data_IF_763750477799
#
_entry.id   IF_763750477799
#
_cell.length_a   1.000
_cell.length_b   1.000
_cell.length_c   1.000
_cell.angle_alpha   90.00
_cell.angle_beta   90.00
_cell.angle_gamma   90.00
#
_symmetry.space_group_name_H-M   'P 1'
#
loop_
_entity.id
_entity.type
_entity.pdbx_description
1 polymer ?
#
# COMPACT_ATOMS: atom_id res chain seq x y z
N UNK A 1 1.46 -8.59 -5.19
CA UNK A 1 2.46 -9.96 -5.55
C UNK A 1 4.02 -9.38 -4.92
N UNK A 2 4.12 -10.56 -4.61
CA UNK A 2 5.94 -10.40 -3.74
C UNK A 2 6.67 -11.46 -5.06
N UNK A 3 7.87 -10.82 -5.36
CA UNK A 3 8.58 -11.34 -6.27
C UNK A 3 9.68 -12.11 -5.23
N UNK A 4 9.70 -13.16 -6.26
CA UNK A 4 11.00 -14.31 -5.56
C UNK A 4 12.18 -13.72 -6.05
N UNK A 5 11.93 -13.29 -7.16
CA UNK A 5 13.75 -13.39 -7.76
C UNK A 5 13.90 -11.64 -7.61
N UNK A 6 15.15 -11.88 -7.17
CA UNK A 6 15.69 -10.26 -6.94
C UNK A 6 16.44 -9.33 -8.46
N UNK A 7 15.95 -8.14 -8.73
CA UNK A 7 16.17 -7.02 -9.44
C UNK A 7 17.78 -7.39 -9.76
N UNK A 8 17.84 -7.07 -10.55
CA UNK A 8 19.36 -6.69 -11.46
C UNK A 8 19.60 -5.46 -12.04
N UNK A 9 18.48 -4.40 -11.48
CA UNK A 9 18.80 -2.90 -11.33
C UNK A 9 20.31 -2.76 -10.95
N UNK A 10 21.17 -1.58 -11.35
CA UNK A 10 21.89 -0.67 -10.74
C UNK A 10 21.56 0.77 -10.72
N UNK A 11 20.65 0.94 -9.50
CA UNK A 11 20.22 2.71 -9.27
C UNK A 11 20.77 3.21 -7.86
N UNK A 12 20.86 3.99 -7.83
CA UNK A 12 20.48 5.18 -6.55
C UNK A 12 18.77 5.14 -5.91
N UNK A 13 18.71 4.47 -5.18
CA UNK A 13 16.88 4.35 -4.56
C UNK A 13 17.26 5.33 -3.37
N UNK A 14 16.73 5.92 -3.20
CA UNK A 14 15.95 7.23 -2.07
C UNK A 14 14.59 6.38 -1.50
N UNK A 15 14.37 6.23 -0.12
CA UNK A 15 13.52 6.09 0.31
C UNK A 15 12.96 7.06 1.81
N UNK A 16 11.58 7.32 1.96
CA UNK A 16 11.01 7.65 3.23
C UNK A 16 9.62 7.16 3.18
N UNK A 17 9.23 6.98 4.17
CA UNK A 17 7.94 6.06 4.61
C UNK A 17 6.57 7.18 5.02
N UNK A 18 5.51 6.52 4.83
CA UNK A 18 4.40 7.23 5.33
C UNK A 18 4.29 6.84 7.22
N UNK A 19 3.45 7.99 7.95
CA UNK A 19 2.92 7.91 8.97
C UNK A 19 3.88 7.21 10.40
N UNK A 20 4.41 6.62 9.92
CA UNK A 20 5.69 5.89 11.11
C UNK A 20 4.71 5.10 11.72
N UNK A 21 3.85 4.09 10.85
CA UNK A 21 2.82 3.72 12.06
C UNK A 21 3.38 2.60 13.00
N UNK A 22 4.54 2.27 12.89
CA UNK A 22 5.85 1.27 13.40
C UNK A 22 5.28 -0.15 14.04
N UNK A 23 3.95 -0.14 14.61
CA UNK A 23 3.05 -0.70 14.97
C UNK A 23 1.72 -0.70 14.83
N UNK A 24 0.83 -2.18 14.12
CA UNK A 24 -0.67 -2.03 14.01
C UNK A 24 -1.02 -3.31 15.09
N UNK A 25 -2.22 -2.84 15.84
CA UNK A 25 -2.28 -3.53 16.91
C UNK A 25 -3.69 -3.03 17.70
N UNK A 26 -4.84 -3.65 17.96
CA UNK A 26 -6.03 -4.06 18.72
C UNK A 26 -5.97 -2.89 20.15
N UNK A 27 -6.73 -2.10 20.20
CA UNK A 27 -7.12 -1.49 21.86
C UNK A 27 -8.37 -0.75 21.58
N UNK A 28 -8.68 -1.32 22.86
CA UNK A 28 -10.24 -0.28 23.54
C UNK A 28 -10.14 1.11 23.84
N UNK A 29 -8.93 1.66 23.80
CA UNK A 29 -9.08 3.09 23.51
C UNK A 29 -8.65 4.12 22.82
N UNK A 30 -9.08 3.15 21.45
CA UNK A 30 -9.29 3.73 20.48
C UNK A 30 -10.61 3.68 19.76
N UNK A 31 -11.18 4.24 19.29
CA UNK A 31 -12.40 4.94 18.67
C UNK A 31 -12.76 3.74 17.92
N UNK A 32 -11.81 3.05 16.77
CA UNK A 32 -12.30 2.27 15.91
C UNK A 32 -11.66 0.63 15.92
N UNK A 33 -11.33 0.70 17.53
CA UNK A 33 -10.32 -0.71 17.81
C UNK A 33 -8.88 -0.96 17.51
N UNK A 34 -8.21 0.04 16.68
CA UNK A 34 -7.07 0.16 15.75
C UNK A 34 -6.10 0.91 16.43
N UNK A 35 -5.05 0.78 16.57
CA UNK A 35 -4.12 2.33 17.12
C UNK A 35 -3.84 3.24 15.98
N UNK A 36 -4.20 3.32 14.87
CA UNK A 36 -4.12 3.93 13.44
C UNK A 36 -5.23 3.83 12.26
N UNK A 37 -5.71 4.65 12.22
CA UNK A 37 -6.05 4.57 10.37
C UNK A 37 -5.44 5.45 9.88
N UNK A 38 -4.14 5.02 9.44
CA UNK A 38 -3.55 5.48 8.58
C UNK A 38 -2.86 4.83 7.51
N UNK A 39 -3.60 4.30 7.16
CA UNK A 39 -2.99 3.42 5.57
C UNK A 39 -3.32 3.90 4.12
N UNK A 40 -2.76 3.48 3.83
CA UNK A 40 -2.01 2.24 3.26
C UNK A 40 -0.43 3.26 3.81
N UNK A 41 0.41 1.97 4.52
CA UNK A 41 1.78 2.07 4.69
C UNK A 41 2.51 2.04 3.20
N UNK A 42 3.42 3.23 3.23
CA UNK A 42 3.77 2.91 1.87
C UNK A 42 5.35 3.37 2.46
N UNK A 43 6.27 2.53 1.61
CA UNK A 43 8.00 2.75 1.82
C UNK A 43 8.56 2.58 0.16
N UNK A 44 9.42 4.10 0.15
CA UNK A 44 9.11 4.40 -1.83
C UNK A 44 10.15 5.82 -1.73
N UNK A 45 10.24 6.12 -2.58
CA UNK A 45 10.75 6.93 -3.25
C UNK A 45 11.29 7.46 -4.88
N UNK A 46 12.18 8.19 -5.02
CA UNK A 46 12.74 8.46 -6.35
C UNK A 46 14.22 7.02 -6.18
N UNK A 47 14.36 6.87 -7.37
CA UNK A 47 15.22 6.08 -7.82
C UNK A 47 16.08 7.03 -9.07
N UNK A 48 17.54 6.86 -9.47
CA UNK A 48 18.03 6.79 -10.74
C UNK A 48 19.73 6.53 -11.00
N UNK A 49 20.17 6.64 -12.26
CA UNK A 49 21.47 5.83 -12.46
C UNK A 49 22.33 6.97 -11.10
N UNK A 50 23.47 6.72 -10.63
CA UNK A 50 24.37 6.76 -10.40
C UNK A 50 25.28 7.57 -10.74
N UNK A 51 25.05 7.76 -12.05
CA UNK A 51 26.05 8.72 -13.04
C UNK A 51 25.55 9.83 -13.17
N UNK A 52 23.69 10.22 -12.91
CA UNK A 52 23.16 11.16 -13.08
C UNK A 52 23.80 12.12 -11.80
N UNK A 53 23.88 11.77 -10.56
CA UNK A 53 24.21 12.98 -9.70
C UNK A 53 25.87 13.45 -10.00
N UNK A 54 26.30 12.87 -10.62
CA UNK A 54 28.14 13.39 -11.24
C UNK A 54 28.27 14.58 -11.95
N UNK A 55 26.78 14.86 -12.54
CA UNK A 55 26.22 15.71 -13.23
C UNK A 55 26.00 17.12 -12.86
N UNK A 56 26.62 17.82 -12.87
CA UNK A 56 26.51 19.56 -12.70
C UNK A 56 25.06 19.93 -12.93
N UNK A 57 24.87 19.51 -14.53
CA UNK A 57 23.62 20.02 -14.99
C UNK A 57 22.15 19.75 -14.22
N UNK A 58 22.42 18.57 -13.69
CA UNK A 58 21.57 17.63 -12.70
C UNK A 58 21.65 18.24 -11.48
N UNK A 59 22.57 18.73 -10.48
CA UNK A 59 22.43 18.99 -9.28
C UNK A 59 21.81 20.66 -9.47
N UNK A 60 21.99 21.20 -10.39
CA UNK A 60 21.66 22.99 -11.04
C UNK A 60 20.16 22.67 -11.17
N UNK A 61 19.56 21.36 -11.92
CA UNK A 61 17.89 21.47 -12.19
C UNK A 61 17.33 21.38 -11.03
N UNK A 62 17.77 19.91 -10.10
CA UNK A 62 17.14 20.38 -8.64
C UNK A 62 16.94 21.28 -8.03
N UNK A 63 18.13 22.08 -7.67
CA UNK A 63 18.02 23.55 -7.10
C UNK A 63 17.13 24.52 -7.73
N UNK A 64 17.12 24.45 -8.85
CA UNK A 64 16.07 25.27 -9.47
C UNK A 64 14.77 24.93 -9.68
N UNK A 65 14.31 23.34 -9.43
CA UNK A 65 13.19 23.15 -8.90
C UNK A 65 12.47 23.48 -7.28
N UNK A 66 13.78 23.27 -6.80
CA UNK A 66 13.10 23.92 -5.42
C UNK A 66 13.58 25.55 -5.11
N UNK A 67 13.88 25.85 -6.19
CA UNK A 67 13.66 27.55 -5.85
C UNK A 67 12.84 27.37 -6.53
N UNK A 68 12.12 27.23 -7.60
CA UNK A 68 10.25 27.13 -8.25
C UNK A 68 9.30 27.11 -7.12
N UNK A 69 10.11 26.28 -6.39
CA UNK A 69 8.43 25.93 -5.09
C UNK A 69 8.89 26.65 -3.84
N UNK A 70 9.70 28.08 -4.03
CA UNK A 70 9.81 29.33 -3.21
C UNK A 70 9.88 28.69 -1.80
N UNK A 71 11.17 27.85 -1.97
CA UNK A 71 11.78 27.35 -0.57
C UNK A 71 12.53 28.37 -0.55
N UNK A 72 13.00 28.58 1.22
CA UNK A 72 14.16 29.81 1.39
C UNK A 72 15.29 28.87 1.52
N UNK A 73 16.85 29.73 1.22
CA UNK A 73 17.74 28.98 1.32
C UNK A 73 18.20 28.43 3.04
N UNK A 74 17.46 29.57 3.90
CA UNK A 74 17.63 28.85 5.29
C UNK A 74 16.75 27.39 5.81
N UNK A 75 15.59 27.42 4.52
CA UNK A 75 14.39 25.98 4.92
C UNK A 75 15.72 24.83 4.71
N UNK A 76 15.87 23.85 5.52
CA UNK A 76 16.15 22.58 5.50
C UNK A 76 15.61 21.49 4.80
N UNK A 77 14.56 21.66 5.14
CA UNK A 77 13.76 20.97 5.57
C UNK A 77 12.27 21.19 4.15
N UNK A 78 12.16 20.36 3.12
CA UNK A 78 10.77 20.40 2.45
C UNK A 78 10.19 19.26 2.65
N UNK A 79 8.85 19.19 3.14
CA UNK A 79 8.12 17.91 2.65
C UNK A 79 6.59 18.43 1.76
N UNK A 80 5.79 17.16 1.67
CA UNK A 80 4.47 17.35 0.98
C UNK A 80 3.69 18.03 1.04
N UNK A 81 3.47 18.48 2.72
CA UNK A 81 2.64 19.22 3.51
C UNK A 81 2.69 20.89 2.69
N UNK A 82 4.49 21.01 2.44
CA UNK A 82 4.73 22.17 2.20
C UNK A 82 4.32 22.49 0.28
N UNK A 83 4.51 21.37 -0.14
CA UNK A 83 3.73 21.12 -1.93
C UNK A 83 2.54 21.35 -1.75
N UNK A 84 1.68 20.53 -1.32
CA UNK A 84 0.49 20.53 -1.27
C UNK A 84 -0.51 20.15 -0.07
N UNK A 85 -1.61 20.36 0.08
CA UNK A 85 -2.65 20.37 0.87
C UNK A 85 -4.05 20.03 0.86
N UNK A 86 -5.08 19.58 1.37
CA UNK A 86 -6.49 19.34 0.87
C UNK A 86 -6.55 17.63 0.86
N UNK A 87 -8.24 17.83 -0.20
CA UNK A 87 -8.04 16.09 -0.55
C UNK A 87 -7.69 16.05 -1.81
N UNK A 88 -7.50 14.79 -2.63
CA UNK A 88 -6.81 14.50 -3.31
C UNK A 88 -7.23 14.83 -5.03
N UNK A 89 -8.50 15.30 -5.11
CA UNK A 89 -8.97 16.48 -6.07
C UNK A 89 -8.19 18.13 -6.06
N UNK A 90 -8.24 18.24 -4.99
CA UNK A 90 -7.56 20.00 -4.63
C UNK A 90 -5.85 19.46 -4.47
N UNK A 91 -5.00 18.28 -4.70
CA UNK A 91 -3.33 18.52 -4.26
C UNK A 91 -3.50 18.77 -5.59
N UNK A 92 -4.04 17.88 -6.77
CA UNK A 92 -3.95 17.82 -8.15
C UNK A 92 -4.21 19.40 -8.64
N UNK A 93 -4.49 20.39 -8.53
CA UNK A 93 -4.45 21.81 -8.77
C UNK A 93 -3.31 22.49 -8.03
N UNK A 94 -2.30 21.51 -7.57
CA UNK A 94 -1.06 21.99 -7.13
C UNK A 94 0.07 22.22 -7.75
N UNK A 95 0.51 23.85 -8.27
CA UNK A 95 1.40 23.92 -9.53
C UNK A 95 2.83 23.61 -9.48
N UNK A 96 3.22 23.72 -7.44
CA UNK A 96 4.35 22.62 -7.18
C UNK A 96 4.53 21.12 -7.23
N UNK A 97 2.95 20.55 -7.19
CA UNK A 97 3.61 19.00 -7.41
C UNK A 97 3.16 18.92 -8.62
N UNK A 98 2.49 19.82 -9.66
CA UNK A 98 2.79 19.91 -11.04
C UNK A 98 4.36 19.77 -11.60
N UNK A 99 5.19 21.01 -11.27
CA UNK A 99 6.78 20.90 -11.00
C UNK A 99 7.41 19.39 -11.42
N UNK A 100 7.47 18.98 -10.10
CA UNK A 100 7.70 17.76 -9.53
C UNK A 100 7.10 16.87 -10.51
N UNK A 101 6.35 16.40 -11.00
CA UNK A 101 5.94 15.78 -11.97
C UNK A 101 6.54 16.17 -13.30
N UNK A 102 6.33 17.23 -13.75
CA UNK A 102 7.21 17.51 -15.06
C UNK A 102 8.99 17.35 -14.77
N UNK A 103 9.39 17.74 -13.05
CA UNK A 103 10.71 17.11 -13.16
C UNK A 103 11.40 15.71 -13.56
N UNK A 104 10.40 15.06 -12.97
CA UNK A 104 10.60 13.46 -12.79
C UNK A 104 10.57 13.15 -14.61
N UNK A 105 9.83 13.31 -15.14
CA UNK A 105 9.52 13.00 -16.20
C UNK A 105 10.57 13.39 -17.59
N UNK A 106 11.25 14.93 -17.04
CA UNK A 106 11.93 15.15 -18.42
C UNK A 106 13.58 14.85 -17.45
N UNK A 107 13.73 14.22 -17.03
CA UNK A 107 15.02 13.56 -16.08
C UNK A 107 14.57 12.26 -16.17
N UNK A 108 16.05 11.65 -16.13
CA UNK A 108 16.10 10.00 -16.27
C UNK A 108 15.87 9.49 -14.72
N UNK A 109 14.88 9.70 -13.99
CA UNK A 109 14.44 9.46 -13.04
C UNK A 109 12.99 8.62 -12.65
N UNK A 110 13.31 7.41 -11.65
CA UNK A 110 12.35 6.59 -11.67
C UNK A 110 11.15 6.61 -10.22
N UNK A 111 10.41 6.07 -10.04
CA UNK A 111 9.89 6.16 -8.73
C UNK A 111 9.71 4.70 -8.43
N UNK A 112 9.65 4.09 -7.05
CA UNK A 112 9.70 2.97 -6.53
C UNK A 112 8.83 3.04 -5.47
N UNK A 113 8.21 2.21 -4.93
CA UNK A 113 7.17 2.09 -4.01
C UNK A 113 7.33 0.33 -3.75
N UNK A 114 6.99 0.20 -2.06
CA UNK A 114 6.20 -0.48 -1.82
C UNK A 114 4.97 -0.01 -0.87
N UNK A 115 3.68 -0.47 -1.41
CA UNK A 115 2.62 0.24 -0.95
C UNK A 115 1.75 -1.22 0.22
N UNK A 116 1.69 -0.99 1.24
CA UNK A 116 0.85 -2.20 2.18
C UNK A 116 -0.39 -1.24 2.86
N UNK A 117 -1.45 -2.18 2.44
CA UNK A 117 -2.58 -1.93 3.39
C UNK A 117 -2.37 -2.87 4.46
N UNK A 118 -2.25 -2.06 5.09
CA UNK A 118 -2.24 -2.68 7.27
C UNK A 118 -3.42 -3.37 7.60
N UNK A 119 -4.63 -3.12 7.02
CA UNK A 119 -5.70 -3.88 7.36
C UNK A 119 -5.91 -4.96 6.41
N UNK A 120 -5.45 -5.21 5.03
CA UNK A 120 -5.93 -6.37 4.38
C UNK A 120 -4.71 -7.10 4.76
N UNK A 121 -3.45 -6.62 5.17
CA UNK A 121 -2.50 -7.64 5.75
C UNK A 121 -2.61 -8.29 7.17
N UNK A 122 -3.36 -7.68 7.77
CA UNK A 122 -3.37 -8.32 9.31
C UNK A 122 -4.69 -8.84 9.21
N UNK A 123 -5.23 -9.33 8.16
CA UNK A 123 -6.83 -10.17 7.82
C UNK A 123 -6.59 -11.08 7.18
N UNK A 124 -5.67 -11.22 5.80
CA UNK A 124 -5.53 -12.81 5.25
C UNK A 124 -5.13 -13.52 5.61
N UNK A 125 -4.61 -13.27 6.80
CA UNK A 125 -4.11 -15.11 7.36
C UNK A 125 -5.38 -15.92 7.90
N UNK A 126 -6.46 -15.22 7.92
CA UNK A 126 -7.82 -16.06 8.33
C UNK A 126 -8.23 -16.83 7.34
N UNK A 127 -7.86 -16.12 5.84
CA UNK A 127 -8.08 -17.16 4.90
C UNK A 127 -6.77 -17.49 3.86
N UNK A 128 -5.62 -17.54 4.29
CA UNK A 128 -4.60 -18.18 3.67
C UNK A 128 -4.20 -19.63 3.70
N UNK A 129 -4.99 -20.18 4.34
CA UNK A 129 -5.13 -21.34 4.75
C UNK A 129 -5.63 -22.70 3.45
N UNK A 130 -4.72 -23.66 3.79
CA UNK A 130 -4.81 -24.65 2.23
C UNK A 130 -6.25 -24.98 1.80
N UNK A 131 -6.80 -24.97 3.28
CA UNK A 131 -8.02 -25.41 3.02
C UNK A 131 -9.14 -24.45 2.24
N UNK A 132 -8.84 -23.60 2.74
CA UNK A 132 -9.42 -22.32 2.13
C UNK A 132 -9.43 -21.98 0.79
N UNK A 133 -8.23 -22.22 0.32
CA UNK A 133 -7.63 -22.14 -1.14
C UNK A 133 -8.16 -23.38 -1.65
N UNK A 134 -8.69 -24.61 -1.28
CA UNK A 134 -8.82 -25.85 -1.92
C UNK A 134 -10.53 -25.25 -2.16
N UNK A 135 -11.14 -24.70 -1.50
CA UNK A 135 -12.95 -24.18 -2.12
C UNK A 135 -12.29 -23.17 -3.12
N UNK A 136 -11.49 -22.27 -3.02
CA UNK A 136 -11.39 -21.53 -3.54
C UNK A 136 -10.80 -21.83 -5.10
N UNK A 137 -10.14 -23.07 -5.28
CA UNK A 137 -9.65 -24.32 -6.70
C UNK A 137 -10.61 -24.62 -7.46
N UNK A 138 -12.09 -25.03 -6.90
CA UNK A 138 -12.65 -25.53 -8.05
C UNK A 138 -14.11 -24.16 -8.49
N UNK A 139 -13.10 -22.44 -8.61
CA UNK A 139 -13.58 -21.72 -9.25
C UNK A 139 -12.61 -21.04 -10.01
N UNK A 140 -11.41 -21.52 -9.69
CA UNK A 140 -10.35 -20.77 -10.59
C UNK A 140 -10.29 -21.05 -12.05
N UNK A 141 -11.05 -21.85 -12.67
CA UNK A 141 -11.14 -21.54 -14.38
C UNK A 141 -12.01 -20.59 -14.77
N UNK A 142 -12.81 -19.87 -13.90
CA UNK A 142 -13.31 -18.93 -14.17
C UNK A 142 -12.52 -17.53 -14.13
N UNK A 143 -12.13 -17.17 -13.05
CA UNK A 143 -10.73 -16.25 -13.08
C UNK A 143 -9.96 -16.83 -11.67
N UNK A 144 -8.41 -16.75 -12.48
CA UNK A 144 -7.36 -17.32 -11.59
C UNK A 144 -7.22 -16.24 -9.90
N UNK A 145 -7.53 -15.18 -10.15
CA UNK A 145 -7.66 -13.75 -9.36
C UNK A 145 -8.89 -14.15 -8.11
N UNK A 146 -9.76 -15.11 -8.02
CA UNK A 146 -10.88 -15.32 -6.99
C UNK A 146 -10.63 -15.74 -5.68
N UNK A 147 -9.48 -16.16 -5.37
CA UNK A 147 -8.79 -16.05 -4.33
C UNK A 147 -7.99 -15.34 -3.60
N UNK A 148 -7.68 -14.32 -4.51
CA UNK A 148 -7.38 -12.95 -4.09
C UNK A 148 -8.55 -12.02 -4.38
N UNK A 149 -9.30 -12.26 -4.08
CA UNK A 149 -10.83 -11.58 -4.40
C UNK A 149 -11.64 -11.95 -2.89
N UNK A 150 -11.41 -13.20 -3.15
CA UNK A 150 -11.97 -13.35 -1.53
C UNK A 150 -11.21 -12.72 -0.22
N UNK A 151 -9.97 -12.66 -0.28
CA UNK A 151 -9.32 -11.98 0.40
C UNK A 151 -9.58 -10.47 0.87
N UNK A 152 -9.55 -9.94 -0.57
CA UNK A 152 -10.34 -8.43 -0.73
C UNK A 152 -11.80 -8.48 -0.31
N UNK A 153 -12.82 -9.28 -0.37
CA UNK A 153 -14.15 -9.41 0.15
C UNK A 153 -14.20 -9.11 2.19
N UNK A 154 -13.18 -9.84 2.23
CA UNK A 154 -12.99 -9.88 4.10
C UNK A 154 -12.55 -8.45 4.12
N UNK A 155 -11.69 -7.70 3.36
CA UNK A 155 -11.10 -6.50 3.93
C UNK A 155 -11.97 -5.78 3.86
N UNK A 156 -12.61 -5.71 2.97
CA UNK A 156 -14.04 -5.00 2.78
C UNK A 156 -15.47 -4.56 3.56
N UNK A 157 -15.63 -6.18 4.32
CA UNK A 157 -16.40 -6.24 4.94
C UNK A 157 -15.73 -5.76 6.50
N UNK A 158 -14.33 -5.90 6.34
CA UNK A 158 -14.34 -5.19 8.19
C UNK A 158 -13.99 -3.92 7.94
N UNK A 159 -13.69 -3.00 7.08
CA UNK A 159 -13.33 -1.65 6.34
C UNK A 159 -15.31 -0.74 6.56
N UNK A 160 -15.83 -1.42 6.03
CA UNK A 160 -17.48 -1.23 6.56
C UNK A 160 -18.05 -1.17 7.59
N UNK A 161 -17.75 -2.41 8.41
CA UNK A 161 -18.06 -2.82 9.75
C UNK A 161 -16.71 -2.36 10.72
N UNK A 162 -15.91 -0.83 10.24
CA UNK A 162 -14.70 -1.06 11.16
C UNK A 162 -14.86 -0.56 12.39
N UNK A 163 -15.73 -0.13 13.18
CA UNK A 163 -15.57 0.04 14.34
C UNK A 163 -16.04 -1.32 15.27
N UNK A 164 -17.00 -2.21 14.84
CA UNK A 164 -18.22 -3.08 15.50
C UNK A 164 -17.24 -4.28 14.99
N UNK A 165 -16.58 -4.38 13.98
CA UNK A 165 -15.49 -5.57 13.37
C UNK A 165 -14.32 -5.82 14.35
N UNK A 166 -13.60 -4.72 14.55
CA UNK A 166 -12.33 -4.66 15.26
C UNK A 166 -12.30 -4.70 16.69
N UNK A 167 -13.86 -4.26 17.05
CA UNK A 167 -14.23 -4.26 18.56
C UNK A 167 -14.53 -5.64 18.66
N UNK A 168 -15.16 -6.74 18.18
CA UNK A 168 -15.27 -8.13 18.40
C UNK A 168 -14.21 -9.09 17.87
N UNK A 169 -13.18 -8.33 16.84
CA UNK A 169 -12.10 -9.04 17.24
C UNK A 169 -11.42 -8.83 18.18
N UNK A 170 -11.22 -7.41 19.09
CA UNK A 170 -10.45 -6.96 19.98
C UNK A 170 -11.21 -8.19 21.00
N UNK A 171 -12.66 -8.53 21.66
CA UNK A 171 -13.22 -9.20 22.10
C UNK A 171 -12.71 -11.10 22.30
N UNK A 172 -12.24 -11.12 20.77
CA UNK A 172 -12.45 -12.75 20.70
C UNK A 172 -10.51 -12.71 20.70
N UNK A 173 -9.83 -11.42 21.30
CA UNK A 173 -8.33 -11.80 21.46
C UNK A 173 -7.37 -12.03 20.18
N UNK A 174 -7.87 -11.48 19.24
CA UNK A 174 -7.56 -11.69 17.52
C UNK A 174 -6.13 -10.91 17.85
N UNK A 175 -4.80 -11.81 17.13
CA UNK A 175 -4.91 -12.86 16.28
C UNK A 175 -4.76 -14.33 16.94
N UNK A 176 -4.59 -14.46 18.14
CA UNK A 176 -4.75 -15.99 18.65
C UNK A 176 -5.95 -16.31 19.36
N UNK A 177 -6.52 -17.14 18.11
CA UNK A 177 -8.00 -17.59 18.20
C UNK A 177 -7.76 -19.21 18.39
N UNK A 178 -7.00 -19.56 19.68
CA UNK A 178 -6.57 -21.23 19.61
C UNK A 178 -7.63 -21.97 20.28
N UNK A 179 -8.47 -21.02 20.90
CA UNK A 179 -9.63 -21.61 22.08
C UNK A 179 -10.95 -20.97 21.74
N UNK A 180 -10.95 -20.41 20.82
CA UNK A 180 -12.78 -19.69 20.16
C UNK A 180 -12.69 -19.84 18.99
N UNK A 181 -12.20 -20.87 17.90
CA UNK A 181 -12.67 -21.36 16.54
C UNK A 181 -13.94 -21.16 16.60
N UNK A 182 -14.84 -21.39 16.67
CA UNK A 182 -16.33 -21.57 16.76
C UNK A 182 -17.03 -19.93 16.70
N UNK A 183 -16.59 -19.32 17.88
CA UNK A 183 -16.78 -17.91 18.03
C UNK A 183 -16.56 -16.98 16.87
N UNK A 184 -15.16 -17.64 16.86
CA UNK A 184 -14.58 -16.89 15.28
C UNK A 184 -15.13 -16.55 14.45
N UNK A 185 -15.79 -17.87 14.19
CA UNK A 185 -16.27 -18.81 12.64
C UNK A 185 -17.59 -18.15 12.98
N UNK A 186 -18.24 -17.89 14.07
CA UNK A 186 -20.19 -17.62 13.75
C UNK A 186 -19.43 -16.02 13.78
N UNK A 187 -18.73 -15.62 14.36
CA UNK A 187 -18.48 -13.94 14.05
C UNK A 187 -18.07 -13.49 12.62
N UNK A 188 -17.22 -14.36 11.99
CA UNK A 188 -16.72 -13.94 10.40
C UNK A 188 -18.22 -14.61 9.58
N UNK A 189 -19.17 -15.31 10.01
CA UNK A 189 -20.61 -15.71 9.08
C UNK A 189 -21.10 -14.35 9.73
N UNK A 190 -21.70 -14.13 10.68
CA UNK A 190 -21.97 -13.00 11.06
C UNK A 190 -21.96 -11.77 9.91
N UNK A 191 -20.78 -11.41 10.01
CA UNK A 191 -20.41 -10.08 9.36
C UNK A 191 -20.56 -10.65 7.70
N UNK A 192 -19.77 -11.20 7.38
CA UNK A 192 -20.78 -11.63 5.82
C UNK A 192 -22.07 -11.54 5.60
N UNK A 193 -22.76 -12.52 6.09
CA UNK A 193 -24.46 -11.42 6.05
C UNK A 193 -24.73 -10.47 6.57
N UNK A 194 -24.17 -9.50 7.39
CA UNK A 194 -24.13 -8.26 7.66
C UNK A 194 -23.85 -7.45 6.32
N UNK A 195 -23.02 -8.00 5.92
CA UNK A 195 -22.52 -7.34 4.56
C UNK A 195 -23.51 -7.39 3.07
N UNK A 196 -23.71 -8.60 3.24
CA UNK A 196 -24.46 -9.17 1.78
C UNK A 196 -26.23 -8.58 1.95
N UNK A 197 -26.42 -7.63 2.67
CA UNK A 197 -27.72 -7.26 3.26
C UNK A 197 -27.14 -5.91 3.22
N UNK A 198 -26.42 -5.10 3.43
CA UNK A 198 -25.99 -3.65 3.69
C UNK A 198 -25.64 -2.75 2.28
N UNK A 199 -26.21 -1.46 2.37
CA UNK A 199 -26.40 -0.75 1.23
C UNK A 199 -25.04 -0.45 0.26
N UNK A 200 -23.95 -0.84 1.23
CA UNK A 200 -22.69 -0.87 0.73
C UNK A 200 -22.09 -2.18 -0.28
N UNK A 201 -22.52 -3.00 0.26
CA UNK A 201 -22.62 -4.28 -1.44
C UNK A 201 -23.47 -4.21 -2.64
N UNK A 202 -24.74 -3.30 -2.43
CA UNK A 202 -25.86 -3.24 -2.98
C UNK A 202 -25.44 -2.39 -4.13
N UNK A 203 -24.19 -1.03 -4.05
CA UNK A 203 -24.06 -0.22 -4.63
C UNK A 203 -22.90 -0.75 -4.85
N UNK A 204 -22.04 -1.99 -5.16
CA UNK A 204 -21.22 -2.39 -5.31
C UNK A 204 -21.02 -3.44 -6.59
N UNK A 205 -19.65 -3.29 -7.55
CA UNK A 205 -19.83 -4.21 -8.33
C UNK A 205 -19.07 -5.67 -7.74
N UNK A 206 -19.43 -5.59 -6.79
CA UNK A 206 -18.52 -7.12 -5.92
C UNK A 206 -19.74 -8.22 -6.53
N UNK A 207 -18.94 -9.72 -7.16
CA UNK A 207 -19.92 -10.31 -7.67
C UNK A 207 -20.36 -11.22 -6.33
N UNK A 208 -22.19 -11.51 -6.50
CA UNK A 208 -22.51 -12.55 -5.44
C UNK A 208 -21.79 -13.88 -5.01
N UNK A 209 -20.94 -14.36 -6.20
CA UNK A 209 -20.38 -15.70 -6.46
C UNK A 209 -19.52 -15.25 -4.99
N UNK A 210 -18.32 -13.91 -4.80
CA UNK A 210 -17.40 -14.00 -3.74
C UNK A 210 -18.21 -13.92 -2.47
N UNK A 211 -19.37 -13.76 -2.17
CA UNK A 211 -19.81 -13.80 -0.99
C UNK A 211 -20.29 -15.43 -1.05
N UNK A 212 -20.74 -16.13 -1.97
CA UNK A 212 -21.32 -17.64 -1.91
C UNK A 212 -19.74 -18.21 -1.69
N UNK A 213 -18.69 -18.09 -2.14
CA UNK A 213 -17.16 -18.48 -1.83
C UNK A 213 -16.94 -18.52 -0.35
N UNK A 214 -16.73 -17.53 0.20
CA UNK A 214 -16.73 -16.40 1.53
C UNK A 214 -17.22 -17.71 2.15
N UNK A 215 -18.54 -18.27 2.28
CA UNK A 215 -19.64 -18.41 2.98
C UNK A 215 -19.42 -20.35 3.17
N UNK A 216 -19.11 -20.44 1.75
CA UNK A 216 -18.03 -22.56 1.48
C UNK A 216 -17.42 -22.52 2.55
N UNK A 217 -16.28 -21.47 2.24
CA UNK A 217 -14.99 -21.62 3.46
C UNK A 217 -15.30 -21.10 4.73
N UNK A 218 -16.16 -20.46 5.33
CA UNK A 218 -16.43 -20.72 6.71
C UNK A 218 -17.02 -21.86 7.01
N UNK A 219 -18.19 -22.92 6.08
CA UNK A 219 -18.21 -24.27 6.39
C UNK A 219 -17.29 -25.09 6.43
N UNK A 220 -16.18 -24.90 5.49
CA UNK A 220 -15.52 -25.43 5.57
C UNK A 220 -14.45 -25.72 6.87
N UNK A 221 -14.28 -24.16 7.51
CA UNK A 221 -13.40 -23.73 8.64
C UNK A 221 -14.33 -24.72 9.42
N UNK A 222 -15.39 -25.02 9.98
CA UNK A 222 -16.11 -26.10 10.59
C UNK A 222 -15.62 -27.18 11.19
N UNK A 223 -15.20 -28.01 10.19
CA UNK A 223 -15.00 -29.21 9.68
C UNK A 223 -13.89 -29.48 10.92
N UNK A 224 -14.48 -30.69 12.08
CA UNK A 224 -12.92 -30.99 12.62
C UNK A 224 -12.42 -32.07 12.05
N UNK A 225 -12.05 -32.22 10.98
CA UNK A 225 -11.07 -33.40 10.61
C UNK A 225 -9.64 -32.76 10.26
N UNK A 226 -8.74 -34.32 10.28
CA UNK A 226 -7.51 -34.09 10.51
C UNK A 226 -6.94 -33.42 9.23
N UNK A 227 -7.34 -33.27 7.77
CA UNK A 227 -7.09 -32.32 7.06
C UNK A 227 -6.98 -30.54 6.82
N UNK A 228 -8.09 -30.67 8.06
CA UNK A 228 -8.37 -28.67 8.03
C UNK A 228 -7.12 -28.19 8.79
N UNK A 229 -6.95 -27.44 7.78
CA UNK A 229 -5.46 -26.61 8.64
C UNK A 229 -6.17 -25.14 8.81
N UNK A 230 -7.55 -24.96 8.63
CA UNK A 230 -7.83 -23.96 9.25
C UNK A 230 -7.33 -23.07 10.39
N UNK A 231 -7.06 -21.79 10.36
CA UNK A 231 -6.80 -20.87 11.02
C UNK A 231 -4.84 -21.53 11.70
N UNK A 232 -4.05 -22.07 10.79
CA UNK A 232 -2.93 -22.53 11.33
C UNK A 232 -1.94 -20.99 11.33
N UNK A 233 -1.71 -19.92 10.51
CA UNK A 233 -1.54 -18.87 10.91
C UNK A 233 -1.83 -18.10 11.81
N UNK A 234 -2.82 -18.40 12.80
CA UNK A 234 -3.42 -17.36 13.32
C UNK A 234 -2.91 -18.20 15.26
N UNK A 235 -2.18 -19.26 15.16
CA UNK A 235 -2.32 -20.03 16.58
C UNK A 235 -0.89 -19.33 17.25
N UNK A 236 -1.26 -19.22 18.15
CA UNK A 236 0.30 -19.03 19.58
C UNK A 236 0.46 -17.43 18.84
N UNK A 237 -0.19 -16.46 18.35
CA UNK A 237 0.10 -15.14 17.84
C UNK A 237 0.41 -14.67 19.08
N UNK A 238 0.63 -13.29 19.20
CA UNK A 238 0.58 -12.33 20.28
C UNK A 238 -0.88 -11.51 19.98
N UNK A 239 -1.67 -12.05 21.37
CA UNK A 239 -2.79 -11.08 21.28
C UNK A 239 -2.69 -9.76 21.48
N UNK A 240 -3.80 -9.40 20.53
CA UNK A 240 -3.86 -8.07 19.89
C UNK A 240 -3.02 -7.36 19.12
N UNK A 241 -1.73 -7.94 18.81
CA UNK A 241 -0.73 -7.20 18.00
C UNK A 241 -1.23 -7.85 16.51
N UNK A 242 -1.67 -7.05 15.84
CA UNK A 242 -1.45 -7.17 13.69
C UNK A 242 -0.27 -7.24 13.66
N UNK A 243 0.31 -6.34 13.20
CA UNK A 243 1.74 -6.08 12.74
C UNK A 243 2.81 -5.77 14.00
N UNK A 244 3.31 -6.35 14.61
CA UNK A 244 4.56 -6.36 15.46
C UNK A 244 5.51 -4.98 15.05
N UNK A 245 5.96 -5.30 13.72
CA UNK A 245 7.34 -4.40 13.28
C UNK A 245 7.32 -4.28 11.99
N UNK A 246 7.71 -3.20 11.22
CA UNK A 246 7.77 -2.51 9.75
C UNK A 246 8.98 -3.22 9.40
N UNK A 247 10.27 -3.49 10.12
CA UNK A 247 11.60 -3.67 9.62
C UNK A 247 11.61 -4.65 8.43
N UNK A 248 10.41 -5.72 8.40
CA UNK A 248 10.76 -6.85 7.20
C UNK A 248 10.28 -6.15 5.93
N UNK A 249 9.69 -5.31 5.82
CA UNK A 249 9.18 -4.31 4.85
C UNK A 249 10.68 -3.71 4.09
N UNK A 250 11.14 -3.14 5.30
CA UNK A 250 12.55 -2.30 4.85
C UNK A 250 13.62 -3.92 4.29
N UNK A 251 13.30 -5.12 5.22
CA UNK A 251 14.52 -6.15 4.11
C UNK A 251 14.18 -6.59 3.15
N UNK A 252 12.60 -6.60 2.58
CA UNK A 252 12.40 -6.89 1.55
C UNK A 252 12.65 -6.33 0.04
N UNK A 253 12.24 -4.95 0.47
CA UNK A 253 13.51 -3.73 -0.02
C UNK A 253 14.71 -3.53 -0.01
N UNK A 254 15.61 -4.47 0.55
CA UNK A 254 17.19 -4.66 0.94
C UNK A 254 17.43 -5.49 -0.48
N UNK A 255 16.74 -6.77 0.08
CA UNK A 255 16.78 -7.69 -0.87
C UNK A 255 16.46 -8.19 -2.40
N UNK A 256 15.21 -7.01 -2.41
CA UNK A 256 15.02 -7.44 -4.01
C UNK A 256 15.95 -6.58 -4.32
N UNK A 257 17.23 -5.68 -4.13
CA UNK A 257 17.92 -5.22 -5.05
C UNK A 257 19.24 -4.94 -4.89
N UNK A 258 19.65 -5.96 -4.67
CA UNK A 258 20.81 -6.26 -4.06
C UNK A 258 22.47 -5.75 -5.01
N UNK A 259 21.87 -5.31 -6.32
CA UNK A 259 22.92 -4.59 -6.55
C UNK A 259 22.96 -3.10 -6.82
N UNK A 260 21.82 -3.05 -6.13
CA UNK A 260 21.75 -1.29 -6.01
C UNK A 260 21.58 -0.34 -4.73
N UNK A 261 22.27 1.20 -4.78
CA UNK A 261 22.34 1.35 -3.44
C UNK A 261 21.06 1.86 -2.65
N UNK A 262 20.76 1.53 -1.20
CA UNK A 262 19.35 1.99 -1.03
C UNK A 262 19.92 2.80 0.05
N UNK A 263 19.41 4.19 0.04
CA UNK A 263 19.32 5.34 0.99
C UNK A 263 18.03 5.91 1.71
N UNK A 264 17.72 5.28 2.82
CA UNK A 264 16.68 5.75 3.48
C UNK A 264 16.66 6.91 4.44
N UNK A 265 15.64 7.56 4.92
CA UNK A 265 15.34 8.93 5.73
C UNK A 265 15.62 7.53 7.05
N UNK A 266 16.21 8.62 8.05
CA UNK A 266 16.44 8.20 9.17
C UNK A 266 15.03 7.59 9.85
N UNK A 267 14.88 6.29 10.47
CA UNK A 267 13.82 5.91 11.01
C UNK A 267 14.28 5.07 12.30
N UNK A 268 14.68 5.52 13.47
CA UNK A 268 15.22 5.14 14.62
C UNK A 268 14.95 3.44 15.14
N UNK A 269 14.25 2.84 15.02
CA UNK A 269 13.26 1.88 15.05
C UNK A 269 13.76 0.84 14.70
N UNK A 270 13.41 1.55 13.30
CA UNK A 270 14.17 0.11 11.95
C UNK A 270 15.60 0.37 11.95
N UNK A 271 16.56 1.23 12.00
CA UNK A 271 17.65 1.22 12.35
C UNK A 271 18.48 0.43 13.37
N UNK A 272 17.44 0.77 14.89
CA UNK A 272 18.13 -0.28 15.93
C UNK A 272 17.69 -1.50 15.57
N UNK A 273 16.59 -1.86 15.03
CA UNK A 273 16.27 -3.32 14.34
C UNK A 273 17.20 -4.43 13.73
N UNK A 274 17.26 -3.47 12.76
CA UNK A 274 18.44 -3.49 11.29
C UNK A 274 19.36 -3.76 11.95
N UNK A 275 20.08 -3.21 13.39
CA UNK A 275 21.74 -3.78 14.02
C UNK A 275 21.42 -4.85 14.70
N UNK A 276 20.52 -5.45 14.95
CA UNK A 276 20.14 -6.94 16.02
C UNK A 276 19.85 -8.09 14.47
N UNK A 277 19.30 -7.28 13.54
CA UNK A 277 18.69 -8.46 12.23
C UNK A 277 19.46 -8.10 11.41
N UNK A 278 20.19 -7.68 10.70
CA UNK A 278 21.29 -6.93 9.84
C UNK A 278 20.63 -7.86 8.18
N UNK A 279 20.47 -7.53 7.21
CA UNK A 279 20.24 -8.06 6.19
C UNK A 279 21.47 -8.80 5.57
N UNK A 280 21.69 -9.76 4.74
CA UNK A 280 22.65 -10.45 4.15
C UNK A 280 23.63 -9.41 2.98
N UNK A 281 22.95 -7.86 2.79
CA UNK A 281 23.45 -7.15 1.90
C UNK A 281 23.71 -5.62 2.31
N UNK A 282 24.81 -5.52 2.66
CA UNK A 282 25.29 -4.07 2.75
C UNK A 282 25.22 -3.07 2.01
N UNK A 283 24.08 -3.03 1.08
CA UNK A 283 24.33 -2.21 -0.05
C UNK A 283 23.08 -1.32 0.27
N UNK A 284 22.73 -0.86 1.82
CA UNK A 284 21.88 0.33 2.28
C UNK A 284 22.30 1.20 3.21
N UNK A 285 22.12 2.68 3.72
CA UNK A 285 22.30 3.15 4.33
C UNK A 285 21.27 4.24 5.26
N UNK A 286 21.55 4.41 6.04
CA UNK A 286 19.92 5.56 6.49
C UNK A 286 21.04 7.21 7.10
N UNK A 287 20.00 7.69 6.32
CA UNK A 287 20.54 9.47 5.97
C UNK A 287 19.81 10.66 6.69
N UNK A 288 20.40 11.29 7.15
CA UNK A 288 18.94 12.23 7.58
C UNK A 288 18.48 13.12 6.25
N UNK A 289 17.12 13.44 6.13
CA UNK A 289 16.59 13.97 5.14
C UNK A 289 16.73 15.61 5.14
N UNK A 290 17.73 16.28 6.03
CA UNK A 290 18.08 17.38 5.98
C UNK A 290 18.65 17.79 5.26
N UNK A 291 18.56 18.91 4.46
CA UNK A 291 19.60 19.14 3.38
C UNK A 291 19.50 17.99 1.94
N UNK A 292 19.40 16.63 2.37
CA UNK A 292 18.75 15.72 1.12
C UNK A 292 18.07 16.05 0.40
N UNK A 293 18.07 16.84 -0.46
CA UNK A 293 16.44 17.01 -1.95
C UNK A 293 16.21 15.70 -1.61
N UNK A 294 16.98 14.81 -2.64
CA UNK A 294 16.12 13.48 -2.32
C UNK A 294 15.72 13.18 -2.14
N UNK A 295 16.10 12.61 -0.62
CA UNK A 295 15.00 12.11 0.52
C UNK A 295 13.78 12.96 0.55
N UNK A 296 14.10 14.16 0.27
CA UNK A 296 12.31 15.16 0.65
C UNK A 296 11.52 15.01 -0.46
N UNK A 297 12.42 14.88 -1.73
CA UNK A 297 11.81 14.48 -2.97
C UNK A 297 10.95 13.46 -3.00
N UNK A 298 11.50 12.41 -1.99
CA UNK A 298 10.72 10.63 -1.58
C UNK A 298 10.09 11.17 -0.84
N UNK A 299 9.64 11.98 0.08
CA UNK A 299 8.44 12.33 1.11
C UNK A 299 7.37 12.94 0.31
N UNK A 300 8.17 13.99 -0.83
CA UNK A 300 6.65 14.79 -1.01
C UNK A 300 5.93 13.58 -2.20
N UNK A 301 6.42 12.81 -2.84
CA UNK A 301 6.15 11.83 -3.84
C UNK A 301 5.27 10.96 -3.01
N UNK A 302 5.64 10.20 -2.21
CA UNK A 302 4.97 9.34 -1.13
C UNK A 302 3.84 9.84 -0.55
N UNK A 303 4.09 11.14 0.02
CA UNK A 303 3.21 11.86 0.51
C UNK A 303 1.76 11.90 -0.87
N UNK A 304 2.30 12.14 -1.73
CA UNK A 304 1.33 12.35 -2.51
C UNK A 304 0.76 10.87 -3.26
N UNK A 305 1.15 9.41 -3.81
CA UNK A 305 1.27 8.49 -3.42
C UNK A 305 0.11 7.95 -2.08
N UNK A 306 0.27 8.13 -0.43
CA UNK A 306 -0.37 8.26 0.38
C UNK A 306 -2.24 9.15 -0.15
N UNK A 307 -2.33 9.71 -0.46
CA UNK A 307 -3.41 11.06 -0.94
C UNK A 307 -4.08 10.22 -1.89
N UNK A 308 -3.62 9.42 -3.01
CA UNK A 308 -4.32 8.41 -4.05
C UNK A 308 -4.34 6.92 -3.61
N UNK A 309 -4.11 6.88 -2.77
CA UNK A 309 -4.32 5.44 -1.99
C UNK A 309 -5.49 5.96 -1.00
N UNK A 310 -5.49 6.69 0.03
CA UNK A 310 -6.25 7.12 0.68
C UNK A 310 -7.65 7.37 0.04
N UNK A 311 -7.46 8.14 -1.32
CA UNK A 311 -8.86 8.66 -2.18
C UNK A 311 -9.22 7.26 -2.40
N UNK A 312 -8.64 6.42 -3.36
CA UNK A 312 -9.37 5.25 -4.11
C UNK A 312 -9.86 4.03 -2.67
N UNK A 313 -9.22 4.11 -1.71
CA UNK A 313 -9.47 3.17 -0.65
C UNK A 313 -11.45 3.36 0.13
N UNK A 314 -11.49 5.19 0.02
CA UNK A 314 -12.92 5.68 0.47
C UNK A 314 -14.13 5.71 -0.86
N UNK A 315 -13.77 5.20 -2.23
CA UNK A 315 -14.28 5.16 -2.98
C UNK A 315 -15.32 3.99 -3.87
N UNK A 316 -16.08 4.07 -3.57
CA UNK A 316 -16.59 2.40 -4.71
C UNK A 316 -15.83 2.49 -6.20
N UNK A 317 -15.43 1.26 -5.98
CA UNK A 317 -14.85 1.40 -8.05
C UNK A 317 -16.01 1.52 -8.91
N UNK A 318 -17.29 1.91 -8.82
CA UNK A 318 -18.34 1.83 -9.99
C UNK A 318 -17.89 3.77 -10.20
N UNK A 319 -17.38 4.34 -9.13
CA UNK A 319 -17.45 5.96 -8.64
C UNK A 319 -16.23 6.43 -9.64
N UNK A 320 -14.88 5.74 -9.76
CA UNK A 320 -13.50 5.84 -10.24
C UNK A 320 -13.80 6.43 -11.50
N UNK A 321 -14.37 6.14 -13.01
CA UNK A 321 -14.78 6.52 -13.71
C UNK A 321 -15.42 8.05 -13.66
N UNK A 322 -16.58 8.16 -13.05
CA UNK A 322 -17.24 9.63 -13.02
C UNK A 322 -16.20 10.18 -12.29
N UNK A 323 -16.13 9.81 -11.25
CA UNK A 323 -14.82 10.91 -10.36
C UNK A 323 -13.95 11.32 -10.98
N UNK A 324 -13.54 10.61 -12.31
CA UNK A 324 -12.36 11.19 -13.11
C UNK A 324 -12.79 12.04 -14.17
N UNK A 325 -13.99 11.68 -14.39
CA UNK A 325 -14.30 12.76 -15.58
C UNK A 325 -14.73 14.14 -15.39
N UNK A 326 -15.23 14.04 -13.45
CA UNK A 326 -15.29 15.28 -13.13
C UNK A 326 -14.30 16.16 -12.75
N UNK A 327 -12.82 15.83 -12.53
CA UNK A 327 -11.59 16.46 -12.76
C UNK A 327 -11.73 17.36 -14.19
N UNK A 328 -11.25 18.20 -13.90
CA UNK A 328 -10.82 19.68 -14.56
C UNK A 328 -9.28 18.89 -15.04
N UNK A 329 -9.09 19.83 -16.14
CA UNK A 329 -7.36 19.77 -17.46
C UNK A 329 -6.41 20.04 -16.54
N UNK A 330 -6.13 20.52 -15.37
CA UNK A 330 -5.00 20.57 -14.63
C UNK A 330 -4.97 19.35 -13.44
N UNK A 331 -6.48 18.73 -13.16
CA UNK A 331 -6.43 17.88 -12.12
C UNK A 331 -5.87 16.49 -13.02
N UNK A 332 -6.32 16.54 -14.45
CA UNK A 332 -5.94 15.46 -15.45
C UNK A 332 -4.68 15.25 -15.59
N UNK A 333 -4.14 16.68 -16.56
CA UNK A 333 -3.03 16.72 -16.60
C UNK A 333 -1.93 16.29 -15.58
N UNK A 334 -1.99 16.68 -14.39
CA UNK A 334 -0.84 16.33 -13.06
C UNK A 334 -1.13 14.98 -12.57
N UNK A 335 -2.00 13.86 -12.75
CA UNK A 335 -2.14 12.80 -12.83
C UNK A 335 -1.88 12.01 -13.65
N UNK A 336 -1.65 12.52 -15.11
CA UNK A 336 -1.21 11.69 -16.24
C UNK A 336 0.33 11.96 -16.58
N UNK A 337 0.69 13.04 -15.75
CA UNK A 337 2.30 13.20 -15.64
C UNK A 337 2.81 11.96 -14.43
N UNK A 338 2.24 11.69 -13.61
CA UNK A 338 2.21 11.10 -12.40
C UNK A 338 2.20 9.69 -13.02
N UNK A 339 1.42 9.03 -13.90
CA UNK A 339 0.93 7.73 -14.11
C UNK A 339 2.31 7.82 -15.50
N UNK A 340 2.70 8.68 -16.03
CA UNK A 340 3.89 8.73 -17.19
C UNK A 340 4.99 8.17 -16.28
N UNK A 341 4.81 8.68 -15.30
CA UNK A 341 6.64 8.33 -14.46
C UNK A 341 6.58 6.71 -14.01
N UNK A 342 5.31 6.36 -13.82
CA UNK A 342 4.75 5.47 -12.74
C UNK A 342 5.49 3.88 -14.06
N UNK A 343 4.39 4.48 -15.16
CA UNK A 343 4.75 3.25 -16.55
C UNK A 343 6.43 3.34 -16.34
N UNK A 344 7.03 4.20 -16.98
CA UNK A 344 8.69 4.35 -17.48
C UNK A 344 8.86 3.43 -16.17
N UNK A 345 8.72 3.58 -15.02
CA UNK A 345 9.28 3.01 -13.71
C UNK A 345 9.37 1.49 -14.15
N UNK A 346 7.96 1.15 -14.05
CA UNK A 346 7.78 -0.65 -14.00
C UNK A 346 8.01 -0.84 -15.46
N UNK A 347 8.54 -0.39 -16.59
CA UNK A 347 8.99 -0.63 -17.47
C UNK A 347 10.24 -0.95 -17.34
N UNK A 348 11.03 -0.39 -16.63
CA UNK A 348 12.23 -0.45 -16.19
C UNK A 348 12.66 -1.67 -15.41
N UNK A 349 11.72 -2.32 -14.61
CA UNK A 349 11.96 -2.93 -14.07
C UNK A 349 10.22 -3.46 -13.21
N UNK A 350 9.45 -4.54 -12.95
CA UNK A 350 8.27 -4.82 -12.49
C UNK A 350 8.27 -4.87 -11.14
N UNK A 351 10.04 -4.76 -10.47
CA UNK A 351 10.19 -4.59 -8.70
C UNK A 351 9.96 -3.49 -8.19
N UNK A 352 10.16 -2.15 -9.37
CA UNK A 352 9.72 -0.59 -8.83
C UNK A 352 8.82 -0.37 -7.85
N UNK A 353 7.81 -1.09 -8.27
CA UNK A 353 6.59 -1.45 -7.30
C UNK A 353 5.69 -2.19 -6.87
N UNK A 354 5.76 -2.18 -5.77
CA UNK A 354 5.27 -3.77 -5.24
C UNK A 354 3.63 -3.30 -4.53
N UNK A 355 3.02 -3.94 -4.72
CA UNK A 355 1.24 -3.68 -4.00
C UNK A 355 1.53 -5.20 -3.14
N UNK A 356 1.16 -5.44 -1.40
CA UNK A 356 0.49 -5.58 -1.29
C UNK A 356 -0.89 -4.93 -0.32
N UNK A 357 -1.91 -5.13 -0.79
CA UNK A 357 -2.81 -4.60 -0.79
C UNK A 357 -4.19 -5.09 -1.09
N UNK A 358 -5.70 -4.61 -0.79
CA UNK A 358 -7.10 -5.22 -1.57
C UNK A 358 -6.48 -4.96 -3.04
N UNK A 359 -6.78 -6.48 -3.59
CA UNK A 359 -7.15 -6.80 -4.86
C UNK A 359 -8.28 -5.30 -5.63
N UNK A 360 -9.28 -5.10 -4.86
CA UNK A 360 -10.00 -4.32 -5.21
C UNK A 360 -9.65 -3.29 -5.38
N UNK A 361 -8.89 -2.45 -4.38
CA UNK A 361 -8.12 -0.90 -4.39
C UNK A 361 -7.03 -1.28 -5.17
N UNK A 362 -6.57 -2.51 -6.11
CA UNK A 362 -5.77 -2.49 -7.01
C UNK A 362 -6.73 -2.00 -8.56
N UNK A 363 -7.53 -2.98 -8.49
CA UNK A 363 -8.28 -2.51 -9.57
C UNK A 363 -8.92 -1.30 -10.12
N UNK A 364 -9.25 -0.66 -8.51
CA UNK A 364 -9.70 1.25 -8.73
C UNK A 364 -8.18 1.78 -9.23
N UNK A 365 -6.74 1.21 -8.53
CA UNK A 365 -5.82 1.97 -9.56
C UNK A 365 -5.53 1.62 -10.31
N UNK A 366 -5.54 0.54 -10.94
CA UNK A 366 -5.72 0.41 -12.30
C UNK A 366 -6.60 1.09 -13.54
N UNK A 367 -7.76 1.33 -13.52
CA UNK A 367 -8.89 2.07 -13.64
C UNK A 367 -8.66 3.72 -14.05
N UNK A 368 -8.26 3.61 -12.98
CA UNK A 368 -7.71 5.44 -12.61
C UNK A 368 -6.52 5.25 -13.94
N UNK A 369 -5.59 4.47 -13.78
CA UNK A 369 -4.38 4.34 -14.66
C UNK A 369 -4.68 4.55 -15.89
N UNK A 370 -5.31 3.67 -16.38
CA UNK A 370 -6.19 3.21 -17.64
C UNK A 370 -7.13 4.32 -18.61
N UNK A 371 -7.67 5.05 -17.54
CA UNK A 371 -8.47 6.55 -18.10
C UNK A 371 -7.63 7.49 -18.64
N UNK A 372 -6.45 7.75 -17.25
CA UNK A 372 -4.85 8.68 -17.73
C UNK A 372 -4.48 8.28 -19.38
N UNK A 373 -4.24 7.39 -18.88
CA UNK A 373 -3.68 6.52 -20.83
C UNK A 373 -4.55 6.60 -21.81
N UNK A 374 -5.73 6.62 -21.85
CA UNK A 374 -6.83 6.96 -22.92
C UNK A 374 -6.75 8.38 -23.02
N UNK A 375 -6.97 9.32 -22.50
CA UNK A 375 -7.35 10.49 -22.28
C UNK A 375 -5.66 11.27 -22.67
N UNK A 376 -4.94 10.82 -22.60
CA UNK A 376 -3.89 11.40 -23.30
C UNK A 376 -3.83 11.29 -24.67
N UNK A 377 -4.01 10.14 -25.30
CA UNK A 377 -4.19 9.51 -26.77
C UNK A 377 -5.17 10.48 -27.66
N UNK A 378 -6.41 11.39 -26.93
CA UNK A 378 -7.10 12.02 -27.35
C UNK A 378 -6.36 13.35 -28.04
#
# INVERSE_FOLDING_TARGET
MLFLEPSNLKLNFYFDETNNIRKFYLSSKKMNYVNSMDTPFILGGVAMRPSLLNDIKFELSIEELFKKWGVQTSQKEVKFKHIANGDFPTILTSKKLDNLFDFLNEQEIFIHMYVLDVIHWSLIDIIESKCAFNVCKEFLWIDERIFYEVKALLTEIARTFMRDFFKELFELGYPDISNKQDDFISFLKKYLCKYARSQEYKNSPIHPLLLKILWIIFIEFEKNDDENDAFCLLKGELAYNLIKEFNDFYLYRIEQFPNSHLLFDEEKQVMDRLKDFPSKHLNYKFIKSNGNKLIQMSDILIGFVRCLFNYLSGINYANVEENYQNLDEIQKKCLQKFFLIYEKSVSKDEKMVVFTCSIFDLFKFNLLRDLCKKDSKS
#
